data_IF_498004640856
#
_entry.id   IF_498004640856
#
_cell.length_a   1.000
_cell.length_b   1.000
_cell.length_c   1.000
_cell.angle_alpha   90.00
_cell.angle_beta   90.00
_cell.angle_gamma   90.00
#
_symmetry.space_group_name_H-M   'P 1'
#
loop_
_entity.id
_entity.type
_entity.pdbx_description
1 polymer ?
#
# COMPACT_ATOMS: atom_id res chain seq x y z
N UNK A 1 14.24 -6.52 -8.32
CA UNK A 1 13.88 -5.12 -9.15
C UNK A 1 12.58 -4.10 -8.54
N UNK A 2 13.19 -3.24 -9.11
CA UNK A 2 12.20 -2.27 -8.62
C UNK A 2 11.09 -1.73 -9.65
N UNK A 3 10.15 -1.75 -9.22
CA UNK A 3 8.84 -1.68 -10.39
C UNK A 3 7.44 -0.51 -9.55
N UNK A 4 7.01 0.31 -10.66
CA UNK A 4 5.79 0.95 -10.46
C UNK A 4 4.38 0.28 -10.20
N UNK A 5 3.42 0.31 -9.05
CA UNK A 5 2.19 -0.30 -9.31
C UNK A 5 1.64 -0.67 -10.75
N UNK A 6 0.93 0.48 -11.36
CA UNK A 6 0.27 0.39 -12.32
C UNK A 6 0.63 -0.42 -13.82
N UNK A 7 2.23 -0.94 -13.46
CA UNK A 7 2.65 -2.06 -14.54
C UNK A 7 2.96 -3.35 -14.17
N UNK A 8 2.35 -3.46 -12.50
CA UNK A 8 1.95 -4.97 -11.70
C UNK A 8 1.83 -5.81 -12.58
N UNK A 9 1.06 -5.93 -13.77
CA UNK A 9 0.90 -7.18 -14.66
C UNK A 9 1.73 -7.75 -15.27
N UNK A 10 2.76 -6.95 -15.53
CA UNK A 10 3.72 -7.36 -16.54
C UNK A 10 4.56 -8.16 -15.71
N UNK A 11 4.53 -8.20 -14.79
CA UNK A 11 5.95 -8.76 -13.47
C UNK A 11 5.15 -10.05 -12.74
N UNK A 12 3.96 -10.61 -13.54
CA UNK A 12 3.71 -11.97 -12.48
C UNK A 12 3.98 -12.96 -12.33
N UNK A 13 4.42 -13.91 -11.44
CA UNK A 13 5.94 -14.94 -11.27
C UNK A 13 6.73 -14.53 -10.72
N UNK A 14 7.13 -13.21 -10.63
CA UNK A 14 8.45 -12.43 -11.32
C UNK A 14 8.26 -12.12 -9.31
N UNK A 15 9.85 -12.05 -9.26
CA UNK A 15 10.07 -10.86 -7.42
C UNK A 15 10.11 -9.28 -7.68
N UNK A 16 9.65 -9.04 -7.58
CA UNK A 16 9.52 -7.05 -7.40
C UNK A 16 10.22 -6.71 -5.97
N UNK A 17 10.47 -5.09 -5.94
CA UNK A 17 10.57 -4.17 -5.35
C UNK A 17 9.69 -3.13 -5.15
N UNK A 18 8.63 -2.64 -4.51
CA UNK A 18 8.11 -1.36 -4.39
C UNK A 18 8.14 -0.61 -3.42
N UNK A 19 8.51 0.55 -4.17
CA UNK A 19 8.69 1.93 -3.06
C UNK A 19 7.35 2.62 -2.92
N UNK A 20 6.92 3.06 -1.51
CA UNK A 20 5.31 3.19 -1.67
C UNK A 20 5.59 3.54 0.53
N UNK A 21 3.84 4.10 0.78
CA UNK A 21 3.16 3.92 1.59
C UNK A 21 2.03 3.28 2.23
N UNK A 22 1.97 2.85 3.43
CA UNK A 22 0.64 1.74 3.86
C UNK A 22 -0.69 2.94 4.21
N UNK A 23 -1.38 2.73 3.03
CA UNK A 23 -2.34 2.94 3.06
C UNK A 23 -3.70 2.27 3.46
N UNK A 24 -3.67 1.65 3.74
CA UNK A 24 -4.65 0.56 5.18
C UNK A 24 -4.09 -0.58 5.32
N UNK A 25 -4.30 -1.31 6.09
CA UNK A 25 -3.79 -2.44 6.52
C UNK A 25 -4.71 -3.38 7.71
N UNK A 26 -4.55 -4.95 7.25
CA UNK A 26 -5.23 -5.24 8.38
C UNK A 26 -4.90 -6.87 9.16
N UNK A 27 -5.11 -7.52 10.45
CA UNK A 27 -4.47 -8.59 10.27
C UNK A 27 -5.53 -9.89 10.71
N UNK A 28 -5.09 -10.71 10.21
CA UNK A 28 -5.92 -12.19 10.68
C UNK A 28 -4.95 -13.53 10.96
N UNK A 29 -5.04 -13.75 12.27
CA UNK A 29 -3.87 -14.43 13.03
C UNK A 29 -2.28 -14.78 12.07
N UNK A 30 -2.52 -15.35 11.08
CA UNK A 30 -0.85 -15.78 10.92
C UNK A 30 -0.44 -14.84 9.12
N UNK A 31 -1.48 -13.77 8.55
CA UNK A 31 -1.47 -12.87 7.66
C UNK A 31 -1.53 -11.65 8.13
N UNK A 32 -1.04 -10.86 7.91
CA UNK A 32 -1.33 -9.20 7.42
C UNK A 32 -1.68 -9.09 5.99
N UNK A 33 -2.76 -7.96 6.02
CA UNK A 33 -2.91 -7.59 4.77
C UNK A 33 -2.94 -6.08 4.40
N UNK A 34 -1.51 -5.83 3.30
CA UNK A 34 -1.48 -4.23 3.65
C UNK A 34 -1.46 -3.77 2.32
N UNK A 35 -1.85 -2.66 1.69
CA UNK A 35 -2.67 -2.12 0.68
C UNK A 35 -1.57 -0.62 0.77
N UNK A 36 -0.48 -0.95 -0.19
CA UNK A 36 0.76 -0.25 -0.60
C UNK A 36 0.15 0.55 -1.67
N UNK A 37 0.49 2.24 -1.88
CA UNK A 37 0.39 2.68 -2.78
C UNK A 37 1.45 3.52 -3.19
N UNK A 38 1.93 3.61 -4.31
CA UNK A 38 3.32 4.20 -4.57
C UNK A 38 3.15 5.54 -5.30
N UNK A 39 1.30 5.79 -5.83
CA UNK A 39 1.22 7.16 -6.81
C UNK A 39 0.76 6.62 -8.13
N UNK A 40 1.52 5.84 -8.30
CA UNK A 40 0.87 5.47 -9.33
C UNK A 40 -0.57 4.19 -9.28
N UNK A 41 -0.29 3.60 -8.02
CA UNK A 41 -1.64 2.84 -7.96
C UNK A 41 -1.59 2.22 -6.46
N UNK A 42 -2.37 0.81 -6.23
CA UNK A 42 -2.79 0.65 -4.95
C UNK A 42 -2.74 -0.93 -4.89
N UNK A 43 -1.73 -1.44 -4.24
CA UNK A 43 -1.34 -3.05 -4.48
C UNK A 43 -1.54 -3.59 -3.21
N UNK A 44 -2.29 -4.81 -3.18
CA UNK A 44 -2.51 -5.86 -2.48
C UNK A 44 -1.13 -6.45 -1.85
N UNK A 45 -0.58 -6.41 -0.71
CA UNK A 45 0.78 -7.22 -0.39
C UNK A 45 -0.16 -8.35 1.29
N UNK A 46 0.84 -9.50 0.91
CA UNK A 46 0.29 -10.06 1.79
C UNK A 46 1.36 -10.79 2.28
N UNK A 47 1.27 -10.45 3.66
CA UNK A 47 2.79 -10.97 4.45
C UNK A 47 2.18 -12.44 5.43
N UNK A 48 2.74 -13.56 4.50
CA UNK A 48 2.17 -14.70 5.68
C UNK A 48 3.34 -14.92 6.34
N UNK A 49 2.98 -15.47 7.68
CA UNK A 49 4.07 -15.42 9.15
C UNK A 49 5.47 -16.31 8.14
N UNK A 50 4.81 -17.90 7.58
CA UNK A 50 5.85 -18.60 7.33
C UNK A 50 6.75 -18.48 6.07
N UNK A 51 6.12 -17.31 5.18
CA UNK A 51 7.27 -17.08 4.23
C UNK A 51 8.36 -15.68 4.49
N UNK A 52 7.74 -15.14 5.37
CA UNK A 52 8.99 -14.20 6.55
C UNK A 52 9.79 -14.21 7.71
N UNK A 53 10.74 -13.67 8.01
CA UNK A 53 11.23 -14.14 9.25
C UNK A 53 10.18 -12.97 10.19
N UNK A 54 10.57 -13.85 11.39
CA UNK A 54 9.92 -13.10 12.56
C UNK A 54 9.79 -12.01 13.10
N UNK A 55 11.44 -11.01 12.84
CA UNK A 55 11.08 -9.64 12.59
C UNK A 55 10.66 -8.78 11.34
N UNK A 56 10.37 -9.27 10.53
CA UNK A 56 9.79 -8.69 9.72
C UNK A 56 8.18 -8.75 9.53
N UNK A 57 7.75 -10.17 10.09
CA UNK A 57 6.46 -10.17 10.50
C UNK A 57 6.05 -8.94 11.57
N UNK A 58 6.93 -9.16 12.66
CA UNK A 58 6.54 -8.21 13.47
C UNK A 58 6.64 -6.42 13.23
N UNK A 59 7.16 -6.18 12.57
CA UNK A 59 7.73 -5.14 12.14
C UNK A 59 5.98 -4.47 11.11
N UNK A 60 5.87 -5.50 10.10
CA UNK A 60 4.29 -5.24 9.92
C UNK A 60 3.43 -4.96 10.47
N UNK A 61 3.18 -5.66 11.67
CA UNK A 61 2.02 -5.88 12.64
C UNK A 61 2.46 -4.18 13.26
N UNK A 62 3.47 -3.64 13.59
CA UNK A 62 3.53 -1.97 13.78
C UNK A 62 3.40 -0.85 13.42
N UNK A 63 3.55 -1.14 11.54
CA UNK A 63 3.51 -0.51 10.73
C UNK A 63 2.05 0.13 10.45
N UNK A 64 1.77 1.25 10.46
CA UNK A 64 0.57 2.46 10.47
C UNK A 64 0.47 3.30 8.97
N UNK A 65 -0.64 3.57 8.84
CA UNK A 65 -1.15 4.05 7.77
C UNK A 65 0.04 5.62 7.15
N UNK A 66 0.32 5.62 6.33
CA UNK A 66 1.65 6.81 5.68
C UNK A 66 2.90 5.90 6.07
N UNK A 67 2.92 5.17 6.91
CA UNK A 67 4.00 4.83 7.04
C UNK A 67 5.15 4.42 5.19
N UNK A 68 6.30 4.82 5.43
CA UNK A 68 7.14 4.71 4.09
C UNK A 68 7.76 3.58 3.79
N UNK A 69 7.66 2.30 3.00
CA UNK A 69 8.24 0.97 2.99
C UNK A 69 9.13 1.06 1.24
N UNK A 70 10.06 0.14 1.77
CA UNK A 70 10.46 -0.40 0.25
C UNK A 70 10.15 -2.47 0.53
N UNK A 71 9.05 -2.59 -0.04
CA UNK A 71 8.29 -4.17 0.25
C UNK A 71 8.75 -5.10 -1.25
N UNK A 72 9.20 -6.06 -0.71
CA UNK A 72 9.98 -7.10 -1.54
C UNK A 72 8.95 -8.08 -1.96
N UNK A 73 8.45 -8.60 -2.79
CA UNK A 73 7.94 -10.28 -3.03
C UNK A 73 7.90 -10.65 -4.17
N UNK A 74 6.73 -11.68 -4.56
CA UNK A 74 6.31 -12.31 -5.46
C UNK A 74 5.20 -12.05 -6.39
N UNK A 75 5.08 -11.47 -7.18
CA UNK A 75 3.67 -11.46 -7.87
C UNK A 75 3.20 -12.12 -8.11
N UNK A 76 1.85 -12.17 -8.05
CA UNK A 76 0.71 -13.13 -8.07
C UNK A 76 -0.53 -12.82 -8.30
N UNK A 77 -1.30 -13.82 -9.56
CA UNK A 77 -2.38 -13.65 -10.07
C UNK A 77 -3.54 -13.66 -8.38
N UNK A 78 -4.58 -12.81 -8.54
CA UNK A 78 -5.75 -13.29 -7.27
C UNK A 78 -7.21 -12.40 -8.00
N UNK A 79 -7.88 -12.54 -8.82
CA UNK A 79 -8.92 -12.09 -9.30
C UNK A 79 -9.87 -11.06 -7.98
N UNK A 80 -9.65 -11.68 -6.63
CA UNK A 80 -10.11 -11.21 -5.26
C UNK A 80 -9.35 -10.07 -4.96
N UNK A 81 -7.99 -9.92 -5.37
CA UNK A 81 -7.03 -8.94 -4.85
C UNK A 81 -7.46 -7.67 -5.51
N UNK A 82 -7.73 -6.84 -4.28
CA UNK A 82 -8.45 -5.60 -4.15
C UNK A 82 -6.65 -3.90 -4.73
N UNK A 83 -7.04 -3.26 -5.32
CA UNK A 83 -6.04 -2.60 -5.59
C UNK A 83 -6.82 -2.07 -7.01
N UNK A 84 -5.52 -1.13 -7.38
CA UNK A 84 -5.47 -0.40 -8.84
C UNK A 84 -4.14 -0.58 -9.03
N UNK A 85 -3.88 -1.22 -10.17
CA UNK A 85 -4.73 -2.47 -11.13
C UNK A 85 -5.19 -3.28 -10.15
N UNK A 86 -6.78 -3.62 -10.02
CA UNK A 86 -6.47 -4.91 -9.22
C UNK A 86 -6.65 -5.97 -9.52
N UNK A 87 -6.87 -7.33 -9.12
CA UNK A 87 -6.06 -8.78 -9.97
C UNK A 87 -5.06 -9.38 -9.45
N UNK A 88 -4.21 -8.36 -8.52
CA UNK A 88 -2.70 -9.10 -8.64
C UNK A 88 -2.32 -8.53 -7.33
N UNK A 89 -1.87 -9.60 -6.47
CA UNK A 89 -1.28 -9.14 -4.83
C UNK A 89 0.10 -9.69 -4.92
N UNK A 90 0.85 -9.22 -4.01
CA UNK A 90 2.06 -9.54 -3.85
C UNK A 90 2.75 -10.01 -2.32
N UNK A 91 3.26 -11.55 -2.88
CA UNK A 91 3.46 -12.18 -1.76
C UNK A 91 4.38 -11.79 -1.20
N UNK A 92 4.25 -11.58 0.36
CA UNK A 92 6.04 -10.64 1.07
C UNK A 92 6.82 -11.55 1.23
N UNK A 93 8.16 -11.16 0.84
CA UNK A 93 9.03 -11.99 1.47
C UNK A 93 10.33 -10.75 2.62
N UNK A 94 9.67 -9.93 2.18
CA UNK A 94 11.11 -8.34 2.89
C UNK A 94 9.71 -6.97 3.12
N UNK A 95 10.37 -6.71 4.10
CA UNK A 95 9.72 -5.29 3.98
C UNK A 95 11.14 -4.63 4.94
N UNK A 96 11.16 -3.38 4.19
CA UNK A 96 12.23 -2.50 4.81
C UNK A 96 11.59 -1.41 4.96
N UNK A 97 11.56 -0.41 6.25
CA UNK A 97 10.58 0.33 6.91
C UNK A 97 11.77 1.80 6.71
N UNK A 98 11.54 2.60 5.95
CA UNK A 98 12.33 3.67 5.76
C UNK A 98 11.85 5.20 7.04
N UNK A 99 10.60 4.99 6.84
CA UNK A 99 10.05 5.92 7.84
C UNK A 99 8.45 5.46 8.88
N UNK A 100 8.74 5.22 10.44
CA UNK A 100 7.60 4.46 10.54
C UNK A 100 6.36 6.78 10.76
N UNK A 101 5.08 6.03 10.90
CA UNK A 101 4.46 7.18 11.46
C UNK A 101 3.80 7.02 12.91
N UNK A 102 3.10 7.69 13.09
CA UNK A 102 1.95 7.34 14.40
C UNK A 102 1.35 8.22 14.89
N UNK A 103 1.15 9.21 14.29
CA UNK A 103 -0.55 10.07 14.34
C UNK A 103 -0.49 10.16 12.93
N UNK A 104 -0.99 9.93 12.13
CA UNK A 104 -1.50 10.59 10.96
C UNK A 104 -3.17 11.16 10.95
N UNK A 105 -2.98 12.70 10.58
CA UNK A 105 -4.38 13.50 11.01
C UNK A 105 -5.21 12.67 10.33
N UNK A 106 -5.00 12.35 9.32
CA UNK A 106 -6.45 12.04 8.16
C UNK A 106 -6.94 10.28 8.08
N UNK A 107 -7.38 10.05 9.71
CA UNK A 107 -7.78 8.80 10.04
C UNK A 107 -8.90 8.32 8.50
N UNK A 108 -9.01 6.86 9.37
CA UNK A 108 -10.51 6.14 8.09
C UNK A 108 -11.26 6.38 9.23
N UNK A 109 -12.18 7.52 9.55
CA UNK A 109 -13.41 8.21 9.44
C UNK A 109 -13.65 9.00 8.78
N UNK A 110 -15.18 9.63 8.74
CA UNK A 110 -15.50 11.38 8.16
C UNK A 110 -14.60 12.01 8.28
N UNK A 111 -14.47 12.81 8.08
CA UNK A 111 -13.76 13.81 8.18
C UNK A 111 -14.91 15.28 7.78
N UNK A 112 -14.52 16.64 8.28
CA UNK A 112 -15.35 17.69 7.92
C UNK A 112 -14.78 18.06 6.33
N UNK A 113 -15.29 18.98 5.55
CA UNK A 113 -14.52 19.71 3.93
C UNK A 113 -13.20 20.74 4.74
N UNK A 114 -14.10 21.58 5.65
CA UNK A 114 -12.98 22.26 6.08
C UNK A 114 -11.67 21.87 6.92
N UNK A 115 -11.68 20.80 7.82
CA UNK A 115 -10.63 19.84 8.07
C UNK A 115 -9.54 19.38 7.39
N UNK A 116 -10.15 18.61 6.01
CA UNK A 116 -9.79 18.09 4.98
C UNK A 116 -8.95 19.44 4.09
N UNK A 117 -9.79 20.74 3.91
CA UNK A 117 -9.00 21.21 2.97
C UNK A 117 -8.08 22.28 3.93
N UNK A 118 -7.93 22.09 5.26
CA UNK A 118 -6.44 22.43 6.03
C UNK A 118 -5.71 21.67 5.54
N UNK A 119 -5.65 20.24 5.27
CA UNK A 119 -4.50 19.48 5.37
C UNK A 119 -4.80 18.95 4.04
N UNK A 120 -5.15 19.73 2.62
CA UNK A 120 -5.01 19.40 1.47
C UNK A 120 -3.99 18.95 1.37
N UNK A 121 -2.73 19.42 0.97
CA UNK A 121 -1.64 19.02 1.12
C UNK A 121 -1.40 17.05 1.68
N UNK A 122 -2.35 16.36 2.49
CA UNK A 122 -2.12 15.34 2.96
C UNK A 122 -3.16 14.58 2.62
N UNK A 123 -4.44 15.16 2.11
CA UNK A 123 -5.73 14.83 1.47
C UNK A 123 -5.79 14.40 0.39
N UNK A 124 -4.92 15.00 -0.57
CA UNK A 124 -4.60 14.82 -2.02
C UNK A 124 -4.14 13.43 -2.50
N UNK A 125 -3.57 12.92 -1.14
CA UNK A 125 -3.42 11.24 -1.59
C UNK A 125 -4.52 10.20 -0.85
N UNK A 126 -5.30 10.58 -0.55
CA UNK A 126 -7.27 9.77 -0.19
C UNK A 126 -7.07 9.66 -1.71
N UNK A 127 -7.61 7.77 -1.79
CA UNK A 127 -8.03 7.49 -2.95
C UNK A 127 -9.16 8.43 -3.84
N UNK A 128 -9.99 8.78 -3.37
CA UNK A 128 -11.12 10.25 -4.40
C UNK A 128 -10.19 10.89 -4.81
N UNK A 129 -9.26 11.73 -4.10
CA UNK A 129 -8.49 12.85 -4.18
C UNK A 129 -7.89 12.01 -5.30
N UNK A 130 -6.81 11.57 -5.08
CA UNK A 130 -6.16 11.11 -6.01
C UNK A 130 -6.54 10.30 -7.54
N UNK A 131 -7.80 10.16 -7.77
CA UNK A 131 -8.52 9.56 -8.84
C UNK A 131 -9.10 11.07 -9.41
N UNK A 132 -9.53 12.16 -8.76
CA UNK A 132 -10.09 12.84 -9.21
C UNK A 132 -8.62 14.07 -10.36
N UNK A 133 -7.95 14.08 -9.41
CA UNK A 133 -6.74 14.82 -10.11
C UNK A 133 -5.84 14.24 -11.21
N UNK A 134 -6.24 12.78 -11.41
CA UNK A 134 -5.89 11.99 -12.11
C UNK A 134 -6.27 11.95 -13.59
N UNK A 135 -7.79 12.32 -13.20
CA UNK A 135 -8.81 12.19 -14.18
C UNK A 135 -8.50 14.10 -14.89
N UNK A 136 -8.14 15.01 -14.13
CA UNK A 136 -7.76 16.15 -14.39
C UNK A 136 -7.01 16.25 -15.27
N UNK A 137 -5.87 15.66 -14.94
CA UNK A 137 -4.26 15.62 -15.96
C UNK A 137 -4.90 14.88 -17.24
N UNK A 138 -6.02 15.01 -17.87
CA UNK A 138 -6.42 14.02 -18.82
C UNK A 138 -6.91 14.82 -20.01
N UNK A 139 -7.49 15.77 -19.40
CA UNK A 139 -8.82 16.97 -19.49
C UNK A 139 -7.80 17.86 -19.80
#
# INVERSE_FOLDING_TARGET
MIIRIENIADYVDQTITIQGWIYAKTGKGKLHFVQLRDGTGIAQCVVFQKEVTEEVFDVTQQLTQESSVLLTGTVRKDKRAPGVPGGYEVGVTDIQVLQSVNEYPITPKEHGAEFLLDRRHLWIRSSRQWAILRIRACI
#
